data_IF_435463582422
#
_entry.id   IF_435463582422
#
_cell.length_a   1.000
_cell.length_b   1.000
_cell.length_c   1.000
_cell.angle_alpha   90.00
_cell.angle_beta   90.00
_cell.angle_gamma   90.00
#
_symmetry.space_group_name_H-M   'P 1'
#
loop_
_entity.id
_entity.type
_entity.pdbx_description
1 polymer ?
#
# COMPACT_ATOMS: atom_id res chain seq x y z
N UNK A 1 -32.39 1.66 -3.51
CA UNK A 1 -31.81 1.31 -2.47
C UNK A 1 -31.06 0.22 -2.94
N UNK A 2 -29.58 -0.38 -2.39
CA UNK A 2 -28.44 0.35 -2.00
C UNK A 2 -27.46 0.18 -3.04
N UNK A 3 -26.64 1.16 -3.38
CA UNK A 3 -25.63 1.10 -4.00
C UNK A 3 -24.15 1.23 -3.24
N UNK A 4 -24.73 1.51 -1.87
CA UNK A 4 -24.21 1.46 -0.23
C UNK A 4 -23.22 -0.20 -0.75
N UNK A 5 -24.01 -1.59 -1.06
CA UNK A 5 -23.43 -2.93 -0.99
C UNK A 5 -22.16 -3.00 -1.83
N UNK A 6 -22.35 -2.22 -3.17
CA UNK A 6 -20.76 -1.86 -3.65
C UNK A 6 -19.41 -1.51 -3.59
N UNK A 7 -19.26 -1.06 -1.67
CA UNK A 7 -18.91 -0.34 -1.28
C UNK A 7 -18.63 -1.30 0.33
N UNK A 8 -18.68 -2.79 0.05
CA UNK A 8 -18.17 -3.54 1.20
C UNK A 8 -16.98 -3.30 1.44
N UNK A 9 -16.51 -3.13 2.54
CA UNK A 9 -15.46 -3.30 3.39
C UNK A 9 -14.35 -3.90 2.71
N UNK A 10 -14.23 -4.82 2.39
CA UNK A 10 -13.14 -5.88 1.41
C UNK A 10 -13.11 -4.88 0.33
N UNK A 11 -13.84 -4.49 -0.98
CA UNK A 11 -13.41 -3.72 -1.85
C UNK A 11 -12.84 -2.57 -1.73
N UNK A 12 -13.14 -1.79 -0.75
CA UNK A 12 -12.40 -0.64 -0.41
C UNK A 12 -11.24 -0.45 0.27
N UNK A 13 -10.78 -1.91 1.09
CA UNK A 13 -9.60 -2.22 1.08
C UNK A 13 -8.71 -2.91 0.59
N UNK A 14 -9.04 -3.39 -1.09
CA UNK A 14 -8.48 -3.64 -2.06
C UNK A 14 -8.27 -2.49 -2.68
N UNK A 15 -8.98 -1.37 -3.19
CA UNK A 15 -8.88 -0.21 -3.59
C UNK A 15 -7.59 0.51 -2.84
N UNK A 16 -7.69 0.57 -1.90
CA UNK A 16 -6.30 1.13 -0.96
C UNK A 16 -5.50 0.89 -0.92
N UNK A 17 -5.28 -0.41 -0.61
CA UNK A 17 -4.38 -1.59 -1.28
C UNK A 17 -2.96 -1.14 -2.75
N UNK A 18 -4.19 -1.06 -3.78
CA UNK A 18 -3.66 -0.70 -5.08
C UNK A 18 -3.10 0.66 -5.22
N UNK A 19 -4.00 1.58 -4.40
CA UNK A 19 -3.38 3.35 -4.42
C UNK A 19 -1.93 3.64 -3.64
N UNK A 20 -2.36 3.00 -2.90
CA UNK A 20 -0.39 2.45 -1.38
C UNK A 20 0.12 1.79 -2.81
N UNK A 21 0.21 0.58 -3.59
CA UNK A 21 0.97 0.58 -4.13
C UNK A 21 1.51 0.73 -5.10
N UNK A 22 0.79 1.96 -6.07
CA UNK A 22 0.88 3.09 -7.14
C UNK A 22 2.00 4.01 -6.36
N UNK A 23 1.57 4.76 -5.15
CA UNK A 23 2.42 5.14 -4.16
C UNK A 23 3.78 4.78 -3.99
N UNK A 24 3.45 3.66 -3.59
CA UNK A 24 5.23 3.00 -3.39
C UNK A 24 5.87 3.07 -4.79
N UNK A 25 5.20 2.22 -6.05
CA UNK A 25 6.07 2.51 -7.02
C UNK A 25 6.51 4.03 -7.43
N UNK A 26 6.24 4.55 -7.19
CA UNK A 26 6.49 6.46 -7.64
C UNK A 26 7.31 7.00 -6.46
N UNK A 27 7.10 6.64 -5.28
CA UNK A 27 8.33 7.09 -4.60
C UNK A 27 9.50 5.66 -5.07
N UNK A 28 9.90 4.79 -5.46
CA UNK A 28 10.31 4.45 -5.75
C UNK A 28 10.90 4.63 -6.93
N UNK A 29 10.32 5.10 -8.14
CA UNK A 29 10.73 6.07 -9.25
C UNK A 29 11.78 7.13 -8.30
N UNK A 30 11.19 7.92 -7.70
CA UNK A 30 11.83 9.25 -7.50
C UNK A 30 12.90 8.59 -6.67
N UNK A 31 13.04 7.85 -5.41
CA UNK A 31 15.01 6.93 -5.14
C UNK A 31 15.33 7.10 -6.08
N UNK A 32 15.36 6.57 -7.67
CA UNK A 32 16.12 6.21 -8.47
C UNK A 32 16.67 7.86 -8.92
N UNK A 33 16.02 8.61 -9.22
CA UNK A 33 15.82 9.81 -9.77
C UNK A 33 16.91 10.61 -8.70
N UNK A 34 16.59 10.56 -7.63
CA UNK A 34 17.77 11.10 -6.47
C UNK A 34 19.01 10.44 -6.55
N UNK A 35 19.03 9.26 -6.44
CA UNK A 35 20.58 8.12 -7.13
C UNK A 35 21.21 8.97 -7.98
N UNK A 36 20.14 9.42 -9.15
CA UNK A 36 20.55 10.13 -10.36
C UNK A 36 21.73 11.33 -10.31
N UNK A 37 20.66 12.26 -8.66
CA UNK A 37 20.84 13.52 -8.91
C UNK A 37 21.62 13.65 -7.40
N UNK A 38 22.74 12.62 -6.60
CA UNK A 38 23.17 12.74 -5.55
C UNK A 38 22.82 13.16 -4.25
N UNK A 39 21.24 13.66 -4.08
CA UNK A 39 20.82 14.69 -2.97
C UNK A 39 20.36 13.10 -2.28
N UNK A 40 21.53 13.42 -1.15
CA UNK A 40 21.60 11.90 -0.07
C UNK A 40 20.64 11.93 0.87
N UNK A 41 19.94 13.29 1.00
CA UNK A 41 18.62 13.44 2.25
C UNK A 41 17.46 12.79 1.92
N UNK A 42 17.44 13.61 0.42
CA UNK A 42 16.32 13.13 0.00
C UNK A 42 15.64 11.44 -0.43
N UNK A 43 16.95 11.34 -1.18
CA UNK A 43 17.65 9.80 -0.94
C UNK A 43 17.08 8.53 -0.31
N UNK A 44 17.43 8.81 0.91
CA UNK A 44 17.10 8.58 1.95
C UNK A 44 15.88 8.54 2.73
N UNK A 45 15.23 8.79 2.43
CA UNK A 45 13.67 9.44 2.61
C UNK A 45 12.70 8.73 1.65
N UNK A 46 12.99 9.15 0.47
CA UNK A 46 12.31 8.19 -0.49
C UNK A 46 12.68 6.73 -0.58
N UNK A 47 13.63 6.13 -0.11
CA UNK A 47 13.72 4.81 0.17
C UNK A 47 13.23 4.11 1.21
N UNK A 48 12.93 5.14 2.40
CA UNK A 48 12.17 3.99 3.49
C UNK A 48 10.67 5.17 3.20
N UNK A 49 10.17 5.80 2.50
CA UNK A 49 8.53 6.08 2.25
C UNK A 49 8.17 4.82 1.18
N UNK A 50 8.97 4.45 0.48
CA UNK A 50 8.68 3.52 -0.65
C UNK A 50 8.41 2.52 -0.24
N UNK A 51 9.85 1.88 1.12
CA UNK A 51 9.55 0.32 2.09
C UNK A 51 7.95 0.53 2.55
N UNK A 52 7.80 1.48 3.47
CA UNK A 52 6.51 1.65 4.14
C UNK A 52 5.35 1.37 3.54
N UNK A 53 5.09 2.08 2.66
CA UNK A 53 4.17 2.40 1.43
C UNK A 53 3.28 0.84 0.83
N UNK A 54 4.93 0.52 0.43
CA UNK A 54 4.97 -1.21 -0.45
C UNK A 54 4.71 -2.04 0.99
N UNK A 55 5.38 -1.80 2.23
CA UNK A 55 4.93 -2.72 3.13
C UNK A 55 3.55 -2.68 3.41
N UNK A 56 2.64 -1.74 3.80
CA UNK A 56 1.52 -1.57 4.42
C UNK A 56 0.75 -2.20 3.15
N UNK A 57 0.62 -1.60 2.16
CA UNK A 57 0.09 -2.03 0.92
C UNK A 57 -0.25 -3.46 0.88
N UNK A 58 0.98 -4.32 1.44
CA UNK A 58 0.72 -5.38 0.97
C UNK A 58 0.23 -6.38 2.64
N UNK A 59 0.74 -5.79 3.68
CA UNK A 59 0.07 -6.16 5.13
C UNK A 59 -1.52 -5.81 5.16
N UNK A 60 -2.26 -4.65 4.53
CA UNK A 60 -3.27 -4.75 4.93
C UNK A 60 -4.38 -5.89 4.10
N UNK A 61 -4.27 -6.03 2.77
CA UNK A 61 -5.27 -7.41 2.02
C UNK A 61 -4.77 -8.30 2.96
N UNK A 62 -3.23 -8.99 3.26
CA UNK A 62 -3.09 -10.10 4.20
C UNK A 62 -3.92 -9.79 5.27
N UNK A 63 -3.53 -8.82 6.31
CA UNK A 63 -4.13 -9.62 7.17
C UNK A 63 -5.62 -9.38 7.69
N UNK A 64 -6.42 -8.88 6.94
CA UNK A 64 -8.26 -8.79 6.09
C UNK A 64 -8.04 -10.22 5.40
N UNK A 65 -7.18 -11.11 5.40
CA UNK A 65 -7.51 -12.13 4.39
C UNK A 65 -7.77 -13.37 6.21
N UNK A 66 -6.63 -13.06 6.57
CA UNK A 66 -6.41 -13.68 7.81
C UNK A 66 -7.70 -14.11 8.95
N UNK A 67 -7.81 -12.19 9.21
CA UNK A 67 -9.56 -12.23 9.90
C UNK A 67 -10.23 -13.09 9.33
N UNK A 68 -10.92 -12.60 8.28
CA UNK A 68 -12.12 -13.46 7.84
C UNK A 68 -12.00 -14.75 7.75
N UNK A 69 -11.11 -15.71 7.51
CA UNK A 69 -10.19 -17.26 7.40
C UNK A 69 -10.35 -17.10 9.08
N UNK A 70 -10.06 -16.40 10.08
CA UNK A 70 -10.24 -16.97 11.20
C UNK A 70 -11.47 -16.73 11.64
N UNK A 71 -12.65 -16.14 11.40
CA UNK A 71 -13.94 -15.65 11.54
C UNK A 71 -14.50 -16.17 11.43
N UNK A 72 -14.64 -16.91 9.85
CA UNK A 72 -14.84 -18.52 9.29
C UNK A 72 -14.66 -19.87 9.70
N UNK A 73 -13.82 -19.98 10.66
CA UNK A 73 -13.20 -20.97 11.21
C UNK A 73 -14.01 -21.44 13.05
N UNK A 74 -14.42 -20.33 13.16
CA UNK A 74 -15.19 -20.48 14.24
C UNK A 74 -16.42 -19.99 14.63
#
# INVERSE_FOLDING_TARGET
MSSLGLLGTGNWLGVLSTILLVVGIYFTFTFFENLKSGDDRLRKQSKVAALVCISIALLIPAFYSLYVNYEMMK
#
